data_IF_279142065511
#
_entry.id   IF_279142065511
#
_cell.length_a   1.000
_cell.length_b   1.000
_cell.length_c   1.000
_cell.angle_alpha   90.00
_cell.angle_beta   90.00
_cell.angle_gamma   90.00
#
_symmetry.space_group_name_H-M   'P 1'
#
loop_
_entity.id
_entity.type
_entity.pdbx_description
1 polymer ?
#
# COMPACT_ATOMS: atom_id res chain seq x y z
N UNK A 1 -5.34 17.18 -5.10
CA UNK A 1 -6.42 16.48 -5.79
C UNK A 1 -6.76 15.59 -4.66
N UNK A 2 -5.50 14.26 -4.22
CA UNK A 2 -5.79 13.59 -3.37
C UNK A 2 -6.39 13.99 -1.60
N UNK A 3 -5.99 15.15 -1.02
CA UNK A 3 -5.79 15.84 -0.23
C UNK A 3 -7.82 16.32 -0.03
N UNK A 4 -8.12 16.91 -0.96
CA UNK A 4 -9.24 17.32 -1.36
C UNK A 4 -10.64 15.77 -1.48
N UNK A 5 -10.13 14.86 -2.12
CA UNK A 5 -10.73 14.03 -2.32
C UNK A 5 -11.42 13.17 -0.58
N UNK A 6 -9.96 12.76 0.02
CA UNK A 6 -10.11 12.41 1.31
C UNK A 6 -10.76 13.36 2.54
N UNK A 7 -10.85 14.95 2.29
CA UNK A 7 -11.50 15.87 3.06
C UNK A 7 -13.29 15.45 2.73
N UNK A 8 -13.23 15.61 1.23
CA UNK A 8 -14.53 16.26 1.10
C UNK A 8 -15.80 14.34 0.69
N UNK A 9 -14.77 13.83 0.61
CA UNK A 9 -15.50 12.53 -0.15
C UNK A 9 -15.06 11.28 0.83
N UNK A 10 -14.32 11.29 1.88
CA UNK A 10 -14.00 9.90 2.62
C UNK A 10 -13.31 9.09 2.16
N UNK A 11 -12.60 9.36 1.20
CA UNK A 11 -11.61 8.51 0.03
C UNK A 11 -10.39 8.31 0.78
N UNK A 12 -9.85 6.81 0.79
CA UNK A 12 -8.57 6.51 0.98
C UNK A 12 -8.24 5.78 -0.17
N UNK A 13 -6.55 5.89 0.19
CA UNK A 13 -5.48 5.67 -1.03
C UNK A 13 -4.96 5.13 -1.07
N UNK A 14 -4.45 3.97 -1.43
CA UNK A 14 -3.37 2.81 -1.40
C UNK A 14 -2.39 3.12 -2.71
N UNK A 15 -0.94 3.64 -2.51
CA UNK A 15 0.05 3.86 -3.34
C UNK A 15 1.04 2.48 -3.13
N UNK A 16 0.96 1.70 -4.48
CA UNK A 16 1.62 0.34 -4.89
C UNK A 16 2.83 0.57 -5.57
N UNK A 17 3.89 0.58 -5.20
CA UNK A 17 4.78 1.16 -6.38
C UNK A 17 5.74 -0.41 -6.65
N UNK A 18 6.20 -0.65 -7.63
CA UNK A 18 7.36 -1.64 -8.13
C UNK A 18 8.66 -0.87 -8.79
N UNK A 19 9.44 -1.12 -8.72
CA UNK A 19 10.66 -0.84 -9.26
C UNK A 19 10.91 1.02 -9.13
N UNK A 20 10.41 1.88 -8.35
CA UNK A 20 10.49 2.95 -7.86
C UNK A 20 10.43 3.12 -6.44
N UNK A 21 11.43 4.28 -5.85
CA UNK A 21 10.72 4.71 -4.47
C UNK A 21 8.77 5.02 -4.49
N UNK A 22 8.56 3.90 -4.21
CA UNK A 22 6.94 4.28 -4.00
C UNK A 22 6.79 5.47 -2.86
N UNK A 23 7.13 5.49 -1.69
CA UNK A 23 7.58 6.13 -0.55
C UNK A 23 7.73 7.31 -0.66
N UNK A 24 8.38 8.04 -1.45
CA UNK A 24 8.66 9.29 -1.87
C UNK A 24 7.93 9.47 -2.71
N UNK A 25 7.84 8.65 -3.68
CA UNK A 25 6.56 9.44 -4.86
C UNK A 25 5.63 9.55 -4.26
N UNK A 26 4.82 8.30 -3.46
CA UNK A 26 3.37 8.96 -3.15
C UNK A 26 3.19 10.04 -1.62
N UNK A 27 4.34 10.66 -1.33
CA UNK A 27 4.46 11.57 -0.59
C UNK A 27 4.11 12.85 -1.54
N UNK A 28 4.63 13.35 -2.64
CA UNK A 28 4.46 14.00 -3.41
C UNK A 28 3.29 14.10 -4.00
N UNK A 29 1.87 12.82 -3.72
CA UNK A 29 0.63 13.43 -4.16
C UNK A 29 0.07 13.75 -2.37
N UNK A 30 0.85 13.68 -1.60
CA UNK A 30 -0.12 13.64 -0.22
C UNK A 30 -0.42 12.35 0.31
N UNK A 31 0.40 11.46 -0.32
CA UNK A 31 -0.12 9.98 0.44
C UNK A 31 0.75 9.67 1.81
N UNK A 32 0.07 9.27 2.97
CA UNK A 32 0.93 9.00 4.12
C UNK A 32 2.23 7.55 3.77
N UNK A 33 2.72 7.58 4.15
CA UNK A 33 3.98 6.20 4.11
C UNK A 33 3.36 5.23 4.45
N UNK A 34 2.23 5.10 5.79
CA UNK A 34 1.49 3.83 6.00
C UNK A 34 0.55 3.41 5.07
N UNK A 35 0.19 4.24 4.40
CA UNK A 35 -0.51 3.84 2.97
C UNK A 35 0.18 3.59 1.51
N UNK A 36 1.71 3.30 1.27
CA UNK A 36 2.32 3.54 0.70
C UNK A 36 3.13 2.65 0.83
N UNK A 37 3.48 1.45 -0.22
CA UNK A 37 4.24 0.46 -0.25
C UNK A 37 4.87 0.36 -1.39
N UNK A 38 6.15 -0.54 -1.34
CA UNK A 38 7.38 -0.84 -2.07
C UNK A 38 7.34 -2.60 -2.32
N UNK A 39 7.33 -3.34 -3.70
CA UNK A 39 7.09 -4.57 -4.08
C UNK A 39 7.75 -5.29 -5.19
N UNK A 40 8.10 -6.21 -4.93
CA UNK A 40 9.37 -6.71 -5.97
C UNK A 40 8.10 -7.20 -7.44
N UNK A 41 8.06 -6.95 -8.55
CA UNK A 41 7.63 -7.07 -9.71
C UNK A 41 7.62 -8.61 -10.01
N UNK A 42 7.80 -9.85 -9.17
CA UNK A 42 7.49 -11.15 -9.88
C UNK A 42 6.19 -11.75 -9.61
N UNK A 43 6.20 -12.87 -9.41
CA UNK A 43 4.78 -14.21 -9.70
C UNK A 43 4.84 -13.87 -7.73
N UNK A 44 5.74 -14.09 -7.01
CA UNK A 44 5.42 -13.89 -5.60
C UNK A 44 5.12 -12.49 -5.09
N UNK A 45 5.53 -11.45 -5.14
CA UNK A 45 5.47 -9.67 -4.86
C UNK A 45 4.27 -9.67 -5.48
N UNK A 46 3.98 -9.91 -6.46
CA UNK A 46 2.53 -9.56 -7.23
C UNK A 46 0.78 -10.23 -6.67
N UNK A 47 1.59 -11.66 -6.13
CA UNK A 47 0.55 -12.36 -5.51
C UNK A 47 0.21 -11.78 -4.24
N UNK A 48 1.56 -11.84 -3.23
CA UNK A 48 1.11 -10.96 -2.14
C UNK A 48 0.51 -9.81 -1.93
N UNK A 49 1.16 -8.98 -3.08
CA UNK A 49 0.50 -7.60 -3.09
C UNK A 49 -1.28 -7.62 -3.45
N UNK A 50 -1.70 -8.23 -4.23
CA UNK A 50 -3.28 -8.44 -4.57
C UNK A 50 -3.65 -9.00 -3.01
N UNK A 51 -3.21 -10.25 -2.30
CA UNK A 51 -3.68 -10.75 -1.57
C UNK A 51 -3.55 -9.45 -0.09
N UNK A 52 -2.95 -8.60 0.04
CA UNK A 52 -2.64 -7.90 1.02
C UNK A 52 -4.08 -6.72 0.52
N UNK A 53 -4.24 -6.11 -0.96
CA UNK A 53 -4.86 -5.34 -0.96
C UNK A 53 -6.63 -5.92 -0.76
N UNK A 54 -6.81 -7.15 -1.15
CA UNK A 54 -7.92 -7.84 -0.92
C UNK A 54 -8.18 -7.92 0.40
N UNK A 55 -7.12 -7.79 1.25
CA UNK A 55 -7.58 -8.12 2.94
C UNK A 55 -7.92 -6.46 3.15
N UNK A 56 -7.15 -5.60 2.51
CA UNK A 56 -7.61 -4.24 3.12
C UNK A 56 -9.20 -4.08 2.31
N UNK A 57 -9.34 -3.94 1.54
CA UNK A 57 -10.51 -3.85 1.14
C UNK A 57 -12.24 -4.87 1.96
N UNK A 58 -11.99 -6.15 1.90
CA UNK A 58 -12.35 -6.39 2.96
C UNK A 58 -12.46 -5.95 4.46
N UNK A 59 -11.65 -5.38 5.09
CA UNK A 59 -11.21 -5.34 5.90
C UNK A 59 -12.18 -3.68 5.98
N UNK A 60 -12.13 -2.95 5.35
CA UNK A 60 -12.32 -1.53 4.90
C UNK A 60 -14.33 -1.86 4.98
N UNK A 61 -14.72 -2.61 4.15
CA UNK A 61 -16.13 -2.85 4.12
C UNK A 61 -16.89 -3.30 5.00
N UNK A 62 -15.60 -4.30 5.95
CA UNK A 62 -16.17 -4.90 7.11
C UNK A 62 -16.20 -3.31 8.19
N UNK A 63 -16.36 -2.04 7.56
CA UNK A 63 -16.50 -0.87 8.41
C UNK A 63 -14.84 -1.34 9.70
N UNK A 64 -13.76 -2.11 9.37
CA UNK A 64 -12.71 -1.68 10.17
C UNK A 64 -11.88 -0.46 9.49
N UNK A 65 -11.00 0.50 10.24
CA UNK A 65 -10.32 1.78 9.35
C UNK A 65 -9.03 1.17 8.69
N UNK A 66 -8.30 1.13 7.62
CA UNK A 66 -7.16 0.68 7.27
C UNK A 66 -6.10 1.03 8.23
N UNK A 67 -5.27 0.58 8.31
CA UNK A 67 -4.27 0.45 8.87
C UNK A 67 -3.11 -0.36 8.62
N UNK A 68 -1.79 0.86 9.21
CA UNK A 68 -0.61 0.11 8.23
C UNK A 68 -0.30 -1.57 8.70
N UNK A 69 -0.98 -2.47 9.37
CA UNK A 69 -0.68 -3.91 8.74
C UNK A 69 -0.80 -4.09 7.42
N UNK A 70 -1.85 -3.73 7.04
CA UNK A 70 -2.36 -4.72 5.17
C UNK A 70 -0.77 -4.86 4.47
N UNK A 71 0.36 -3.70 4.81
CA UNK A 71 1.37 -3.69 3.60
C UNK A 71 2.77 -4.62 4.55
N UNK A 72 2.47 -4.99 5.74
CA UNK A 72 3.29 -5.74 6.73
C UNK A 72 4.15 -7.13 5.69
N UNK A 73 2.96 -7.59 4.92
CA UNK A 73 3.05 -9.06 4.34
C UNK A 73 4.00 -8.64 3.04
N UNK A 74 3.51 -7.59 2.52
CA UNK A 74 4.65 -6.60 1.17
C UNK A 74 5.76 -6.43 1.45
N UNK A 75 5.97 -5.41 3.18
CA UNK A 75 7.58 -5.01 3.44
C UNK A 75 8.44 -6.21 3.81
N UNK A 76 7.88 -7.28 4.72
CA UNK A 76 8.59 -8.31 4.90
C UNK A 76 9.14 -9.01 3.48
N UNK A 77 8.23 -9.27 3.05
CA UNK A 77 8.86 -9.98 1.34
C UNK A 77 9.78 -9.35 0.76
N UNK A 78 9.43 -7.55 0.43
CA UNK A 78 10.46 -7.15 0.35
C UNK A 78 11.91 -6.71 0.68
N UNK A 79 11.70 -6.30 1.77
CA UNK A 79 12.80 -6.13 2.81
C UNK A 79 13.32 -7.65 2.72
N UNK A 80 13.12 -8.51 2.88
CA UNK A 80 13.84 -10.51 2.83
C UNK A 80 14.43 -10.74 1.70
N UNK A 81 14.06 -10.16 0.61
CA UNK A 81 14.78 -10.54 -0.58
C UNK A 81 15.82 -9.38 -1.17
N UNK A 82 15.37 -8.49 -1.12
CA UNK A 82 16.64 -7.19 -1.14
C UNK A 82 17.81 -7.40 -0.30
N UNK A 83 17.83 -8.25 0.38
CA UNK A 83 19.09 -8.52 1.38
C UNK A 83 20.00 -9.75 0.88
N UNK A 84 19.12 -10.38 -0.43
CA UNK A 84 20.53 -10.71 -0.98
C UNK A 84 21.42 -10.02 -1.99
#
# INVERSE_FOLDING_TARGET
MVQHQKEKYDWEFLFLGANIDAISTAAQFGIQEDFAVDYHVDEVGTQLNYEAVNEAVSNLRSGKKLDRSWKKGIERDFNGRTKK
#
